data_IF_891703934352
#
_entry.id   IF_891703934352
#
_cell.length_a   1.000
_cell.length_b   1.000
_cell.length_c   1.000
_cell.angle_alpha   90.00
_cell.angle_beta   90.00
_cell.angle_gamma   90.00
#
_symmetry.space_group_name_H-M   'P 1'
#
loop_
_entity.id
_entity.type
_entity.pdbx_description
1 polymer ?
#
# COMPACT_ATOMS: atom_id res chain seq x y z
N UNK A 1 51.96 -9.68 3.81
CA UNK A 1 51.40 -9.23 4.98
C UNK A 1 51.12 -7.43 4.45
N UNK A 2 50.30 -7.12 3.53
CA UNK A 2 50.35 -6.20 3.04
C UNK A 2 48.86 -5.29 2.88
N UNK A 3 47.93 -6.74 3.38
CA UNK A 3 46.43 -5.96 3.27
C UNK A 3 45.63 -6.16 4.58
N UNK A 4 46.11 -6.69 5.33
CA UNK A 4 45.41 -6.34 7.20
C UNK A 4 46.10 -5.10 7.58
N UNK A 5 47.23 -4.48 6.71
CA UNK A 5 47.00 -2.90 7.41
C UNK A 5 46.60 -1.84 6.72
N UNK A 6 46.52 -2.11 5.65
CA UNK A 6 44.78 -0.95 5.10
C UNK A 6 43.81 -1.30 5.77
N UNK A 7 43.20 -2.57 6.12
CA UNK A 7 42.02 -2.93 6.64
C UNK A 7 42.27 -2.16 7.80
N UNK A 8 42.99 -2.44 8.93
CA UNK A 8 43.23 -1.73 9.96
C UNK A 8 43.19 0.05 10.06
N UNK A 9 43.48 0.35 9.10
CA UNK A 9 43.86 2.18 8.53
C UNK A 9 42.70 2.56 8.58
N UNK A 10 41.73 1.63 7.59
CA UNK A 10 40.47 1.96 6.58
C UNK A 10 39.22 1.71 8.12
N UNK A 11 39.75 1.02 8.91
CA UNK A 11 38.80 0.78 10.34
C UNK A 11 39.09 2.04 11.31
N UNK A 12 40.31 2.37 11.46
CA UNK A 12 40.24 3.40 12.63
C UNK A 12 40.02 4.89 11.82
N UNK A 13 40.19 5.37 10.24
CA UNK A 13 39.38 6.09 9.59
C UNK A 13 37.90 6.03 10.07
N UNK A 14 37.35 5.22 9.58
CA UNK A 14 35.79 4.95 9.78
C UNK A 14 35.54 5.47 11.13
N UNK A 15 36.44 5.01 12.19
CA UNK A 15 36.13 5.06 13.90
C UNK A 15 36.11 6.57 13.89
N UNK A 16 37.18 6.88 13.72
CA UNK A 16 37.32 8.66 13.84
C UNK A 16 36.13 9.30 13.22
N UNK A 17 35.82 9.16 11.38
CA UNK A 17 35.04 9.77 10.80
C UNK A 17 33.50 9.77 12.07
N UNK A 18 32.96 8.65 12.60
CA UNK A 18 31.98 8.47 13.54
C UNK A 18 31.91 8.87 14.72
N UNK A 19 33.28 9.12 14.94
CA UNK A 19 33.42 10.05 16.54
C UNK A 19 33.00 11.45 15.90
N UNK A 20 33.69 12.00 15.06
CA UNK A 20 33.15 13.38 15.01
C UNK A 20 31.76 13.57 13.98
N UNK A 21 31.22 12.90 13.72
CA UNK A 21 29.79 12.83 13.40
C UNK A 21 29.06 12.93 14.50
N UNK A 22 29.06 11.78 15.78
CA UNK A 22 28.38 11.96 16.88
C UNK A 22 28.96 13.53 17.50
N UNK A 23 29.68 14.05 17.61
CA UNK A 23 30.28 15.36 18.16
C UNK A 23 29.25 16.43 17.63
N UNK A 24 28.80 16.36 16.36
CA UNK A 24 28.51 17.48 15.16
C UNK A 24 26.71 16.92 15.75
N UNK A 25 26.26 16.00 15.91
CA UNK A 25 25.07 16.21 16.11
C UNK A 25 24.11 16.76 16.75
N UNK A 26 24.59 17.82 17.78
CA UNK A 26 23.77 19.03 18.49
C UNK A 26 23.69 20.30 17.35
N UNK A 27 24.82 20.12 16.43
CA UNK A 27 24.79 21.36 14.99
C UNK A 27 23.99 20.84 14.34
N UNK A 28 23.57 19.55 13.84
CA UNK A 28 23.00 18.97 12.56
C UNK A 28 21.38 19.64 13.16
N UNK A 29 21.11 18.96 14.07
CA UNK A 29 19.86 19.30 14.94
C UNK A 29 19.46 20.62 14.82
N UNK A 30 20.41 20.90 15.07
CA UNK A 30 19.91 23.46 14.60
C UNK A 30 19.99 22.97 13.25
N UNK A 31 20.85 22.46 12.18
CA UNK A 31 20.51 22.76 10.98
C UNK A 31 19.23 21.89 10.30
N UNK A 32 18.59 20.92 11.12
CA UNK A 32 16.86 20.01 10.53
C UNK A 32 16.56 20.98 10.77
N UNK A 33 16.33 21.43 12.47
CA UNK A 33 14.93 22.39 12.33
C UNK A 33 15.29 23.61 11.69
N UNK A 34 16.37 24.50 11.09
CA UNK A 34 16.48 25.68 10.40
C UNK A 34 15.84 25.06 8.85
N UNK A 35 16.25 23.96 8.61
CA UNK A 35 15.91 23.16 6.93
C UNK A 35 14.31 22.68 6.80
N UNK A 36 13.80 22.69 7.93
CA UNK A 36 12.61 22.11 8.33
C UNK A 36 11.74 23.27 8.06
N UNK A 37 11.74 24.90 9.03
CA UNK A 37 11.07 25.59 9.06
C UNK A 37 11.22 26.47 7.89
N UNK A 38 12.36 26.38 6.51
CA UNK A 38 12.18 26.90 5.43
C UNK A 38 11.87 25.89 4.47
N UNK A 39 11.02 24.46 4.73
CA UNK A 39 10.34 24.16 4.21
C UNK A 39 11.13 23.38 3.08
N UNK A 40 12.55 23.35 3.13
CA UNK A 40 13.30 22.59 2.53
C UNK A 40 13.75 21.02 2.59
N UNK A 41 12.49 20.58 2.84
CA UNK A 41 12.15 18.91 2.81
C UNK A 41 13.02 18.12 2.63
N UNK A 42 13.80 17.91 1.13
CA UNK A 42 14.40 17.18 0.96
C UNK A 42 15.79 17.28 1.66
N UNK A 43 16.57 18.50 2.14
CA UNK A 43 17.90 18.11 2.34
C UNK A 43 17.21 18.07 4.08
N UNK A 44 16.17 18.65 4.77
CA UNK A 44 15.71 17.95 5.91
C UNK A 44 15.65 16.50 6.14
N UNK A 45 14.79 15.46 5.34
CA UNK A 45 14.96 14.36 5.15
C UNK A 45 16.04 13.46 5.33
N UNK A 46 17.18 14.30 4.37
CA UNK A 46 18.48 13.88 4.38
C UNK A 46 19.27 13.50 5.99
N UNK A 47 19.26 15.11 6.40
CA UNK A 47 19.61 14.97 8.02
C UNK A 47 19.24 14.45 9.10
N UNK A 48 17.83 14.04 8.80
CA UNK A 48 17.21 13.47 9.59
C UNK A 48 17.54 12.09 9.97
N UNK A 49 17.29 11.62 8.70
CA UNK A 49 18.10 10.11 8.53
C UNK A 49 19.64 9.85 8.88
N UNK A 50 20.76 10.93 8.32
CA UNK A 50 21.97 10.73 9.19
C UNK A 50 21.65 10.73 10.57
N UNK A 51 21.58 11.97 11.26
CA UNK A 51 21.03 11.72 12.71
C UNK A 51 20.74 10.58 13.45
N UNK A 52 19.70 9.73 12.94
CA UNK A 52 18.69 8.84 13.31
C UNK A 52 19.96 7.39 12.80
N UNK A 53 20.71 7.36 12.19
CA UNK A 53 21.45 6.72 12.24
C UNK A 53 23.00 6.84 12.72
N UNK A 54 23.09 7.87 13.16
CA UNK A 54 24.21 7.92 13.96
C UNK A 54 24.62 8.33 15.41
N UNK A 55 22.82 8.31 15.42
CA UNK A 55 22.56 8.62 17.29
C UNK A 55 22.30 7.20 18.02
N UNK A 56 22.08 5.83 17.36
CA UNK A 56 21.69 4.64 17.70
C UNK A 56 22.44 4.20 18.81
N UNK A 57 23.57 4.99 18.93
CA UNK A 57 24.67 4.00 19.47
C UNK A 57 25.23 4.48 21.54
N UNK A 58 24.36 5.77 21.66
CA UNK A 58 24.77 6.42 22.98
C UNK A 58 23.15 7.01 23.27
N UNK A 59 23.11 6.71 24.88
CA UNK A 59 21.67 7.28 25.44
C UNK A 59 21.73 9.03 25.63
N UNK A 60 23.11 9.58 25.51
CA UNK A 60 22.82 11.09 25.61
C UNK A 60 22.59 11.74 24.45
N UNK A 61 22.39 11.04 23.11
CA UNK A 61 21.79 11.85 21.83
C UNK A 61 20.51 11.05 21.81
N UNK A 62 19.61 10.75 22.74
CA UNK A 62 18.16 10.24 22.91
C UNK A 62 17.21 11.22 22.18
N UNK A 63 17.42 12.60 22.96
CA UNK A 63 16.93 13.60 22.31
C UNK A 63 16.72 14.29 21.06
N UNK A 64 17.76 14.11 20.39
CA UNK A 64 17.87 14.93 19.17
C UNK A 64 17.64 13.56 18.12
N UNK A 65 17.71 12.28 18.73
CA UNK A 65 17.21 11.20 17.75
C UNK A 65 15.84 11.23 17.78
N UNK A 66 15.01 11.84 18.73
CA UNK A 66 13.79 11.61 18.64
C UNK A 66 13.13 12.78 18.34
N UNK A 67 13.32 13.89 17.95
CA UNK A 67 13.39 15.11 17.20
C UNK A 67 13.05 14.74 15.98
N UNK A 68 14.90 14.01 15.59
CA UNK A 68 14.93 13.93 14.34
C UNK A 68 13.63 12.80 13.33
N UNK A 69 13.73 12.28 14.54
CA UNK A 69 12.49 11.55 14.01
C UNK A 69 11.05 11.94 13.91
N UNK A 70 11.03 12.38 14.97
CA UNK A 70 9.65 13.77 14.92
C UNK A 70 9.21 14.02 13.44
N UNK A 71 10.30 15.02 13.21
CA UNK A 71 10.45 16.09 11.90
C UNK A 71 10.30 14.97 10.60
N UNK A 72 10.92 14.06 10.87
CA UNK A 72 11.13 13.21 9.26
C UNK A 72 9.50 12.94 9.50
N UNK A 73 8.57 12.09 10.41
CA UNK A 73 7.04 11.61 10.47
C UNK A 73 6.29 12.83 9.90
N UNK A 74 6.42 14.42 10.78
CA UNK A 74 6.11 15.11 10.28
C UNK A 74 6.17 15.59 8.57
N UNK A 75 7.13 15.51 8.05
CA UNK A 75 7.36 15.61 6.57
C UNK A 75 6.74 14.49 5.70
N UNK A 76 6.56 13.39 6.04
CA UNK A 76 6.21 12.48 5.50
C UNK A 76 4.74 12.14 5.39
N UNK A 77 4.14 12.55 6.69
CA UNK A 77 2.73 13.27 6.94
C UNK A 77 2.29 14.55 5.76
N UNK A 78 2.97 15.54 5.59
CA UNK A 78 2.64 16.46 5.15
C UNK A 78 2.50 15.83 3.26
N UNK A 79 3.89 14.48 3.17
CA UNK A 79 3.75 14.49 2.13
C UNK A 79 2.27 13.44 1.57
N UNK A 80 1.72 12.94 2.87
CA UNK A 80 0.70 11.65 2.56
C UNK A 80 1.17 10.35 2.24
N UNK A 81 2.70 9.99 2.65
CA UNK A 81 3.51 9.12 2.57
C UNK A 81 3.16 8.03 3.49
N UNK A 82 2.26 7.40 3.57
CA UNK A 82 1.87 6.52 4.89
C UNK A 82 2.25 5.37 4.87
N UNK A 83 3.23 4.75 3.87
CA UNK A 83 3.87 3.70 3.85
C UNK A 83 4.89 3.94 4.36
N UNK A 84 5.60 4.63 3.95
CA UNK A 84 7.19 5.79 5.05
C UNK A 84 7.07 5.78 6.35
N UNK A 85 5.81 6.54 6.71
CA UNK A 85 5.49 6.66 8.05
C UNK A 85 5.35 5.18 8.66
N UNK A 86 4.35 4.10 8.28
CA UNK A 86 4.65 3.54 9.40
C UNK A 86 5.67 1.94 9.80
N UNK A 87 6.36 2.11 8.10
CA UNK A 87 7.96 1.45 7.90
C UNK A 87 9.08 2.24 8.91
N UNK A 88 9.18 3.68 8.95
CA UNK A 88 9.58 3.98 9.76
C UNK A 88 9.52 4.03 11.01
N UNK A 89 8.12 3.83 11.74
CA UNK A 89 8.48 3.92 13.03
C UNK A 89 7.85 2.45 13.81
N UNK A 90 7.95 1.14 12.80
CA UNK A 90 7.73 -0.03 13.04
C UNK A 90 8.93 -0.52 13.81
N UNK A 91 9.78 -0.01 13.28
CA UNK A 91 11.09 -0.06 13.87
C UNK A 91 11.63 0.51 15.30
N UNK A 92 10.98 1.30 15.38
CA UNK A 92 11.11 2.45 16.79
C UNK A 92 10.26 1.11 17.78
N UNK A 93 8.86 1.18 17.51
CA UNK A 93 8.23 0.80 18.29
C UNK A 93 8.52 -0.64 18.97
N UNK A 94 9.44 -1.64 17.85
CA UNK A 94 9.78 -2.82 18.53
C UNK A 94 10.73 -2.40 19.36
N UNK A 95 11.48 -1.94 19.48
CA UNK A 95 12.96 -1.50 20.44
C UNK A 95 12.14 -0.56 21.83
N UNK A 96 10.67 -0.29 21.64
CA UNK A 96 10.26 0.32 23.08
C UNK A 96 9.95 1.71 23.18
N UNK A 97 10.41 2.53 21.87
CA UNK A 97 9.84 3.64 21.71
C UNK A 97 8.21 4.49 22.10
N UNK A 98 8.14 5.59 22.66
CA UNK A 98 6.76 5.83 23.01
C UNK A 98 6.57 6.97 22.88
N UNK A 99 6.98 7.88 22.11
CA UNK A 99 7.06 9.17 22.30
C UNK A 99 5.83 9.72 21.73
N UNK A 100 4.50 10.30 22.46
CA UNK A 100 3.15 10.29 22.23
C UNK A 100 2.72 11.05 20.36
N UNK A 101 3.45 11.85 20.11
CA UNK A 101 3.35 12.79 18.81
C UNK A 101 3.77 11.65 17.56
N UNK A 102 4.57 10.98 17.83
CA UNK A 102 5.33 10.39 16.76
C UNK A 102 4.17 9.04 17.08
N UNK A 103 3.85 8.34 17.82
CA UNK A 103 2.42 7.34 17.97
C UNK A 103 1.28 7.86 17.10
N UNK A 104 0.86 9.15 17.67
CA UNK A 104 -0.45 9.85 17.09
C UNK A 104 -0.12 9.85 15.19
N UNK A 105 1.08 10.52 14.65
CA UNK A 105 1.08 10.11 13.36
C UNK A 105 1.24 8.89 13.06
N UNK A 106 1.80 7.58 13.21
CA UNK A 106 1.88 6.51 13.02
C UNK A 106 0.54 5.57 13.12
N UNK A 107 -0.28 6.34 14.05
CA UNK A 107 -1.56 5.45 14.22
C UNK A 107 -2.62 6.21 13.40
N UNK A 108 -2.29 7.56 12.89
CA UNK A 108 -2.86 8.45 11.74
C UNK A 108 -3.15 7.85 10.65
N UNK A 109 -1.54 7.37 10.08
CA UNK A 109 -1.24 6.94 9.20
C UNK A 109 -1.38 5.50 9.09
N UNK A 110 -1.83 4.81 9.85
CA UNK A 110 -2.30 3.42 9.94
C UNK A 110 -3.73 3.53 9.12
N UNK A 111 -4.81 4.56 9.90
CA UNK A 111 -5.87 4.15 9.81
C UNK A 111 -6.17 5.32 8.33
N UNK A 112 -4.90 5.78 8.06
CA UNK A 112 -5.66 6.57 6.52
C UNK A 112 -5.38 5.16 5.46
N UNK A 113 -4.73 4.48 6.02
CA UNK A 113 -4.28 3.51 4.98
C UNK A 113 -5.25 2.53 4.45
N UNK A 114 -5.81 1.62 5.99
CA UNK A 114 -6.77 0.91 6.40
C UNK A 114 -8.33 1.45 5.41
N UNK A 115 -8.33 2.97 5.95
CA UNK A 115 -9.15 3.61 4.59
C UNK A 115 -9.12 3.25 3.87
N UNK A 116 -8.58 3.97 2.97
CA UNK A 116 -7.88 3.56 1.83
C UNK A 116 -8.08 2.53 0.76
N UNK A 117 -7.50 1.10 1.73
CA UNK A 117 -7.71 -0.19 1.22
C UNK A 117 -9.75 -0.23 1.15
N UNK A 118 -9.92 -0.12 2.48
CA UNK A 118 -11.32 -0.14 2.43
C UNK A 118 -12.32 0.61 1.01
N UNK A 119 -11.68 1.80 0.80
CA UNK A 119 -12.66 2.11 0.09
C UNK A 119 -12.44 1.97 -1.56
N UNK A 120 -11.43 1.75 -1.78
CA UNK A 120 -10.73 0.85 -2.69
C UNK A 120 -11.56 -0.69 -3.03
N UNK A 121 -11.68 -1.54 -2.18
CA UNK A 121 -12.54 -2.58 -1.94
C UNK A 121 -14.10 -2.33 -2.39
N UNK A 122 -14.46 -1.09 -1.54
CA UNK A 122 -15.87 -0.93 -1.60
C UNK A 122 -16.27 -0.30 -3.26
N UNK A 123 -15.35 0.03 -3.55
CA UNK A 123 -15.22 0.34 -4.94
C UNK A 123 -15.14 -0.44 -6.03
N UNK A 124 -14.57 -1.34 -6.02
CA UNK A 124 -14.66 -2.87 -6.46
C UNK A 124 -15.55 -3.77 -6.44
N UNK A 125 -16.39 -3.82 -5.09
CA UNK A 125 -17.38 -4.58 -5.20
C UNK A 125 -18.75 -4.00 -5.68
N UNK A 126 -18.90 -2.68 -5.68
CA UNK A 126 -19.73 -1.53 -6.22
C UNK A 126 -19.66 -1.82 -7.89
N UNK A 127 -18.45 -1.82 -8.38
CA UNK A 127 -18.45 -1.76 -9.93
C UNK A 127 -18.58 -3.37 -10.11
N UNK A 128 -18.57 -3.96 -9.55
CA UNK A 128 -18.88 -5.51 -9.73
C UNK A 128 -20.60 -6.27 -9.73
N UNK A 129 -20.77 -5.82 -8.76
CA UNK A 129 -22.52 -5.70 -8.40
C UNK A 129 -23.13 -5.07 -9.64
N UNK A 130 -23.07 -3.78 -10.09
CA UNK A 130 -23.62 -3.01 -10.59
C UNK A 130 -23.60 -3.68 -12.67
N UNK A 131 -22.37 -4.14 -12.49
CA UNK A 131 -22.20 -4.26 -13.97
C UNK A 131 -22.55 -6.09 -14.12
N UNK A 132 -22.67 -6.93 -12.96
CA UNK A 132 -23.47 -8.40 -12.84
C UNK A 132 -24.61 -7.59 -12.94
N UNK A 133 -25.38 -6.78 -12.35
CA UNK A 133 -27.02 -6.40 -12.47
C UNK A 133 -27.04 -6.27 -13.82
N UNK A 134 -26.55 -5.46 -14.98
CA UNK A 134 -26.40 -5.18 -15.85
C UNK A 134 -26.37 -5.97 -16.60
N UNK A 135 -25.54 -7.24 -16.59
CA UNK A 135 -25.16 -8.39 -17.10
C UNK A 135 -26.47 -9.24 -17.28
N UNK A 136 -27.23 -9.28 -16.34
CA UNK A 136 -28.63 -9.85 -16.11
C UNK A 136 -29.70 -9.60 -16.78
N UNK A 137 -29.63 -7.70 -16.83
CA UNK A 137 -30.73 -7.31 -17.39
C UNK A 137 -30.05 -7.40 -18.90
N UNK A 138 -28.94 -7.70 -19.68
CA UNK A 138 -28.78 -7.80 -20.42
C UNK A 138 -28.94 -9.28 -21.61
N UNK A 139 -28.76 -10.14 -20.22
CA UNK A 139 -29.27 -11.86 -20.60
C UNK A 139 -30.48 -11.87 -20.91
N UNK A 140 -31.87 -11.28 -19.73
CA UNK A 140 -33.18 -11.26 -20.30
C UNK A 140 -33.31 -10.71 -21.56
N UNK A 141 -32.76 -9.48 -21.93
CA UNK A 141 -32.79 -8.61 -23.26
C UNK A 141 -32.92 -9.07 -24.47
N UNK A 142 -31.73 -10.18 -24.48
CA UNK A 142 -31.23 -10.91 -25.35
C UNK A 142 -32.29 -12.37 -26.01
N UNK A 143 -32.80 -12.76 -24.84
CA UNK A 143 -33.92 -13.83 -24.91
C UNK A 143 -34.89 -13.13 -25.67
N UNK A 144 -35.47 -11.60 -25.58
CA UNK A 144 -36.73 -11.44 -26.04
C UNK A 144 -36.36 -10.82 -27.77
N UNK A 145 -34.87 -10.68 -27.80
CA UNK A 145 -34.69 -11.10 -29.47
C UNK A 145 -34.36 -12.15 -29.80
N UNK A 146 -35.05 -13.31 -29.06
CA UNK A 146 -34.48 -14.96 -29.62
C UNK A 146 -33.12 -15.32 -29.22
N UNK A 147 -31.90 -14.35 -29.13
CA UNK A 147 -31.40 -14.67 -28.65
C UNK A 147 -30.58 -15.79 -27.37
N UNK A 148 -29.35 -16.53 -27.65
CA UNK A 148 -29.08 -17.24 -26.53
C UNK A 148 -27.98 -16.43 -25.69
N UNK A 149 -27.66 -16.66 -24.59
CA UNK A 149 -26.24 -16.22 -23.23
C UNK A 149 -25.76 -16.70 -22.96
N UNK A 150 -24.79 -16.98 -22.51
CA UNK A 150 -23.71 -17.72 -21.89
C UNK A 150 -22.77 -16.72 -20.87
N UNK A 151 -23.42 -16.67 -19.88
CA UNK A 151 -22.01 -16.07 -18.68
C UNK A 151 -20.68 -16.87 -18.34
N UNK A 152 -19.70 -16.21 -18.06
CA UNK A 152 -18.09 -16.98 -17.89
C UNK A 152 -17.57 -16.01 -17.11
N UNK A 153 -17.13 -16.76 -16.09
CA UNK A 153 -16.12 -16.09 -15.14
C UNK A 153 -14.65 -16.91 -15.29
N UNK A 154 -14.33 -18.12 -16.11
CA UNK A 154 -13.58 -19.68 -16.40
C UNK A 154 -12.82 -18.70 -16.73
N UNK A 155 -12.14 -17.37 -17.32
CA UNK A 155 -11.04 -17.03 -18.06
C UNK A 155 -9.89 -16.39 -17.33
N UNK A 156 -8.71 -16.55 -18.36
CA UNK A 156 -7.56 -15.86 -17.97
C UNK A 156 -7.86 -14.23 -17.96
N UNK A 157 -7.70 -13.97 -16.83
CA UNK A 157 -8.01 -12.26 -16.81
C UNK A 157 -6.98 -11.71 -17.46
N UNK A 158 -5.37 -11.52 -16.88
CA UNK A 158 -4.09 -10.97 -17.63
C UNK A 158 -4.16 -11.11 -19.20
N UNK A 159 -4.34 -12.55 -19.65
CA UNK A 159 -4.86 -12.51 -20.74
C UNK A 159 -5.33 -11.77 -21.86
N UNK A 160 -6.86 -11.98 -20.96
CA UNK A 160 -7.73 -11.05 -21.62
C UNK A 160 -7.58 -9.62 -21.84
N UNK A 161 -7.25 -9.02 -20.39
CA UNK A 161 -6.47 -7.39 -20.54
C UNK A 161 -5.62 -7.05 -21.21
N UNK A 162 -4.74 -7.86 -21.91
CA UNK A 162 -3.46 -7.50 -22.51
C UNK A 162 -3.97 -7.75 -24.12
N UNK A 163 -4.64 -8.36 -24.53
CA UNK A 163 -5.91 -9.02 -25.78
C UNK A 163 -6.83 -7.77 -26.16
N UNK A 164 -7.59 -7.18 -25.19
CA UNK A 164 -8.40 -6.21 -25.06
C UNK A 164 -8.26 -4.37 -24.68
N UNK A 165 -6.71 -4.27 -24.34
CA UNK A 165 -5.89 -3.38 -24.19
C UNK A 165 -7.20 -2.82 -22.97
N UNK A 166 -7.18 -3.58 -21.66
CA UNK A 166 -8.16 -3.04 -20.41
C UNK A 166 -7.59 -2.55 -19.54
N UNK A 167 -7.52 -1.34 -19.38
CA UNK A 167 -6.27 -0.90 -17.89
C UNK A 167 -6.98 -1.87 -16.76
N UNK A 168 -5.43 -1.64 -15.89
CA UNK A 168 -5.11 -1.90 -14.69
C UNK A 168 -6.87 -1.71 -13.29
N UNK A 169 -7.18 -0.69 -13.56
CA UNK A 169 -8.03 -0.49 -13.01
C UNK A 169 -9.07 -0.17 -13.22
N UNK A 170 -10.34 -0.88 -13.90
CA UNK A 170 -11.20 -1.40 -14.40
C UNK A 170 -11.13 -3.15 -13.85
N UNK A 171 -12.34 -3.55 -13.56
CA UNK A 171 -12.54 -4.78 -12.70
C UNK A 171 -13.21 -6.04 -14.04
N UNK A 172 -12.81 -6.95 -14.28
CA UNK A 172 -13.47 -7.63 -15.68
C UNK A 172 -14.56 -8.58 -14.53
N UNK A 173 -15.69 -8.29 -14.16
CA UNK A 173 -16.43 -9.55 -13.47
C UNK A 173 -17.51 -10.85 -14.38
N UNK A 174 -17.02 -10.78 -15.27
CA UNK A 174 -17.72 -11.68 -16.25
C UNK A 174 -17.64 -11.41 -17.91
N UNK A 175 -17.57 -12.66 -18.86
CA UNK A 175 -17.79 -12.18 -20.28
C UNK A 175 -19.04 -13.11 -20.65
N UNK A 176 -19.86 -12.07 -21.68
CA UNK A 176 -20.87 -13.11 -21.73
C UNK A 176 -20.85 -13.33 -23.00
N UNK A 177 -21.04 -14.47 -23.99
CA UNK A 177 -21.23 -15.05 -25.23
C UNK A 177 -22.40 -14.61 -25.46
N UNK A 178 -22.82 -14.78 -26.65
CA UNK A 178 -24.62 -13.91 -26.97
C UNK A 178 -24.51 -14.63 -29.07
N UNK A 179 -25.34 -15.22 -29.27
CA UNK A 179 -25.61 -15.41 -30.24
C UNK A 179 -27.07 -16.33 -30.64
N UNK A 180 -26.95 -17.12 -31.96
CA UNK A 180 -28.78 -17.73 -31.88
C UNK A 180 -28.23 -19.37 -31.44
N UNK A 181 -29.28 -19.78 -31.12
CA UNK A 181 -28.89 -21.13 -30.66
C UNK A 181 -28.82 -21.99 -32.13
N UNK A 182 -28.34 -22.98 -32.06
CA UNK A 182 -28.30 -23.97 -33.64
C UNK A 182 -29.04 -24.88 -32.65
N UNK A 183 -29.80 -25.55 -33.92
CA UNK A 183 -31.28 -25.89 -33.81
C UNK A 183 -31.08 -27.14 -33.58
N UNK A 184 -29.92 -27.59 -34.14
CA UNK A 184 -29.50 -28.94 -34.69
C UNK A 184 -29.21 -29.56 -33.02
N UNK A 185 -28.75 -29.03 -32.63
CA UNK A 185 -28.68 -29.04 -30.78
C UNK A 185 -29.21 -28.93 -29.75
N UNK A 186 -29.78 -29.88 -29.05
CA UNK A 186 -30.38 -30.40 -28.13
C UNK A 186 -29.87 -29.64 -27.30
N UNK A 187 -30.37 -28.97 -25.59
CA UNK A 187 -29.90 -28.38 -24.36
C UNK A 187 -30.23 -29.78 -23.44
N UNK A 188 -29.44 -29.81 -22.78
CA UNK A 188 -29.60 -30.24 -21.28
C UNK A 188 -30.52 -29.98 -20.91
N UNK A 189 -30.93 -31.13 -19.77
CA UNK A 189 -32.07 -29.88 -18.97
C UNK A 189 -31.62 -29.83 -18.11
N UNK A 190 -32.21 -28.45 -17.56
CA UNK A 190 -31.84 -27.29 -16.39
C UNK A 190 -31.13 -28.41 -15.58
N UNK A 191 -29.89 -28.18 -14.72
CA UNK A 191 -29.66 -28.27 -13.86
C UNK A 191 -30.17 -28.32 -12.28
N UNK A 192 -30.12 -29.05 -11.16
CA UNK A 192 -30.55 -28.45 -9.87
C UNK A 192 -30.94 -27.16 -9.48
N UNK A 193 -32.08 -26.94 -8.98
CA UNK A 193 -32.13 -25.22 -8.22
C UNK A 193 -32.71 -25.69 -7.11
N UNK A 194 -31.68 -25.26 -5.50
CA UNK A 194 -32.29 -25.52 -4.28
C UNK A 194 -33.69 -24.59 -3.91
N UNK A 195 -34.71 -25.61 -3.46
CA UNK A 195 -36.20 -25.02 -2.83
C UNK A 195 -35.66 -23.46 -1.93
N UNK A 196 -36.48 -22.62 -1.85
CA UNK A 196 -36.40 -21.78 -0.51
C UNK A 196 -36.16 -21.81 -0.04
N UNK A 197 -36.62 -22.86 1.22
CA UNK A 197 -36.53 -23.65 2.44
C UNK A 197 -34.55 -23.32 2.56
N UNK A 198 -34.11 -24.00 1.92
CA UNK A 198 -32.45 -23.83 1.83
C UNK A 198 -31.57 -22.95 1.90
N UNK A 199 -32.28 -21.64 1.61
CA UNK A 199 -31.57 -20.16 1.28
C UNK A 199 -32.22 -18.96 1.74
N UNK A 200 -33.31 -19.23 1.98
CA UNK A 200 -34.45 -18.14 2.65
C UNK A 200 -35.45 -18.34 4.15
N UNK A 201 -35.98 -17.34 4.37
CA UNK A 201 -37.10 -17.53 5.43
C UNK A 201 -37.51 -15.66 5.22
N UNK A 202 -39.00 -16.74 5.84
CA UNK A 202 -39.91 -15.62 6.08
C UNK A 202 -39.82 -15.15 7.38
N UNK A 203 -39.87 -13.86 7.93
CA UNK A 203 -40.31 -13.41 9.43
C UNK A 203 -41.13 -12.78 9.83
#
# INVERSE_FOLDING_TARGET
>A
MGVKNKEEELSQKIETLKKKAIKDIPLKTKELNRLFNKKDYNKAKKEAKNILNWADTIDEYLEYRKNALRILLQIYSSEKDYDRIIITFEDYKEIGYSDKNCTDIYEKAKKEKDKKKRQENIAKMRAVRDASLFAMNLMLIARFFNLETHPMEGFNEKLLREFLNIEDYKEIPLIIAIGYKDLTKELLPQGIRFPFSDFGKII
#
